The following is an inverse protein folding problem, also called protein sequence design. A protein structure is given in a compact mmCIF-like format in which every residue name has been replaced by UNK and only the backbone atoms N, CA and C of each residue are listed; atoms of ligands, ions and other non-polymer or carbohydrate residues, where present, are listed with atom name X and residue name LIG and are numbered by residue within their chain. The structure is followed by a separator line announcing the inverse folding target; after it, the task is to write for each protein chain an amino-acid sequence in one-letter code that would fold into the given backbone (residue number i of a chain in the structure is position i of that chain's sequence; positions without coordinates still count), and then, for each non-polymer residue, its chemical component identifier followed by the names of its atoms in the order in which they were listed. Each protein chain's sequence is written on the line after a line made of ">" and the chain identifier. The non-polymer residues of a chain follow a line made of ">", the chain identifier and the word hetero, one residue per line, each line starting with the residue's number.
data_IF_034344141697
#
_entry.id   IF_034344141697
#
_cell.length_a   1.000
_cell.length_b   1.000
_cell.length_c   1.000
_cell.angle_alpha   90.00
_cell.angle_beta   90.00
_cell.angle_gamma   90.00
#
_symmetry.space_group_name_H-M   'P 1'
#
loop_
_entity.id
_entity.type
_entity.pdbx_description
1 polymer ?
#
# COMPACT_ATOMS: atom_id res chain seq x y z
N UNK A 1 9.90 8.11 8.59
CA UNK A 1 9.18 9.70 9.41
C UNK A 1 10.10 10.59 9.15
N UNK A 2 11.66 10.45 9.57
CA UNK A 2 12.62 11.43 9.43
C UNK A 2 13.14 12.09 7.94
N UNK A 3 12.61 11.75 6.65
CA UNK A 3 12.78 12.15 5.59
C UNK A 3 12.01 13.31 5.35
N UNK A 4 10.73 13.60 5.79
CA UNK A 4 9.65 14.62 5.29
C UNK A 4 9.91 15.40 5.77
N UNK A 5 10.28 15.79 7.44
CA UNK A 5 10.42 16.92 7.95
C UNK A 5 11.88 17.80 7.76
N UNK A 6 12.78 16.91 6.97
CA UNK A 6 14.03 18.07 6.57
C UNK A 6 13.87 18.78 5.56
N UNK A 7 12.52 18.75 5.16
CA UNK A 7 12.75 19.60 3.44
C UNK A 7 11.55 20.52 4.06
N UNK A 8 11.34 20.81 5.39
CA UNK A 8 10.18 22.33 5.63
C UNK A 8 10.60 22.77 7.01
N UNK A 9 11.62 23.62 7.47
CA UNK A 9 12.49 23.49 8.33
C UNK A 9 11.79 24.88 8.94
N UNK A 10 10.71 25.77 7.90
CA UNK A 10 10.22 26.89 8.73
C UNK A 10 8.15 26.35 8.35
N UNK A 11 7.64 24.86 8.48
CA UNK A 11 6.60 24.59 7.85
C UNK A 11 5.44 24.01 8.82
N UNK A 12 4.47 24.77 9.28
CA UNK A 12 3.28 24.02 10.12
C UNK A 12 2.54 22.82 9.28
N UNK A 13 2.16 22.14 10.33
CA UNK A 13 1.93 21.23 10.36
C UNK A 13 0.66 20.43 10.87
N UNK A 14 -0.70 20.30 9.98
CA UNK A 14 -2.00 20.13 10.66
C UNK A 14 -2.00 18.46 10.39
N UNK A 15 -1.95 17.65 11.40
CA UNK A 15 -2.62 15.92 11.27
C UNK A 15 -3.88 16.07 11.63
N UNK A 16 -4.79 15.56 10.87
CA UNK A 16 -6.49 14.94 11.11
C UNK A 16 -6.29 13.23 10.98
N UNK A 17 -6.72 12.97 12.14
CA UNK A 17 -6.85 11.18 12.07
C UNK A 17 -7.60 10.53 11.12
N UNK A 18 -7.71 10.02 10.79
CA UNK A 18 -8.98 9.40 9.72
C UNK A 18 -9.11 8.39 10.51
N UNK A 19 -11.06 8.21 11.47
CA UNK A 19 -11.10 7.31 11.83
C UNK A 19 -12.75 6.92 11.21
N UNK A 20 -12.59 5.20 11.00
CA UNK A 20 -13.74 4.50 10.47
C UNK A 20 -14.38 3.61 11.84
N UNK A 21 -15.64 3.66 11.84
CA UNK A 21 -16.21 2.85 13.26
C UNK A 21 -15.19 2.44 14.45
N UNK A 22 -14.60 3.79 14.66
CA UNK A 22 -13.61 3.62 15.99
C UNK A 22 -12.51 3.24 15.70
N UNK A 23 -12.00 2.85 14.92
CA UNK A 23 -10.74 2.51 14.24
C UNK A 23 -10.09 3.30 13.96
N UNK A 24 -9.00 4.34 13.94
CA UNK A 24 -7.71 4.40 13.27
C UNK A 24 -7.38 4.31 12.28
N UNK A 25 -7.08 4.72 11.02
CA UNK A 25 -7.16 3.80 9.45
C UNK A 25 -5.93 4.57 8.93
N UNK A 26 -5.32 5.96 9.25
CA UNK A 26 -4.26 6.95 9.25
C UNK A 26 -4.17 8.32 9.57
N UNK A 27 -3.72 9.00 8.86
CA UNK A 27 -3.63 10.32 9.27
C UNK A 27 -3.36 11.32 7.72
N UNK A 28 -4.14 12.06 7.28
CA UNK A 28 -4.33 13.25 6.63
C UNK A 28 -3.60 14.39 7.48
N UNK A 29 -2.05 14.45 6.13
CA UNK A 29 -1.48 15.23 6.88
C UNK A 29 -1.72 16.54 5.82
N UNK A 30 -1.30 17.58 6.32
CA UNK A 30 -1.56 19.15 5.52
C UNK A 30 -0.33 19.38 5.80
N UNK A 31 0.72 20.12 4.72
CA UNK A 31 1.55 21.16 5.31
C UNK A 31 1.41 22.29 5.05
N UNK A 32 1.55 23.45 5.45
CA UNK A 32 2.41 25.05 4.66
C UNK A 32 3.02 25.56 5.38
N UNK A 33 3.91 26.08 4.26
CA UNK A 33 5.13 27.02 4.63
C UNK A 33 4.51 28.74 4.91
N UNK A 34 5.42 28.84 6.21
CA UNK A 34 5.45 29.99 6.43
C UNK A 34 3.63 31.02 7.18
N UNK A 35 2.82 30.36 6.80
CA UNK A 35 1.83 30.94 7.15
C UNK A 35 0.59 29.74 7.80
N UNK A 36 0.23 30.50 9.52
CA UNK A 36 -0.78 30.00 10.19
C UNK A 36 -2.06 29.26 9.61
N UNK A 37 -2.53 28.07 10.34
CA UNK A 37 -3.71 27.63 9.93
C UNK A 37 -4.66 28.46 9.90
N UNK A 38 -5.74 28.93 9.34
CA UNK A 38 -6.93 29.69 9.79
C UNK A 38 -7.90 28.99 10.85
N UNK A 39 -7.50 29.56 12.29
CA UNK A 39 -8.39 28.98 12.70
C UNK A 39 -9.70 29.40 12.92
N UNK A 40 -10.45 27.99 12.59
CA UNK A 40 -12.41 28.37 12.23
C UNK A 40 -12.91 27.64 10.94
N UNK A 41 -11.54 26.81 10.15
CA UNK A 41 -11.90 26.10 8.97
C UNK A 41 -11.68 24.65 9.37
N UNK A 42 -12.26 24.29 10.48
CA UNK A 42 -12.58 22.93 10.99
C UNK A 42 -13.95 21.91 10.41
N UNK A 43 -14.53 22.95 9.13
CA UNK A 43 -15.73 22.59 9.06
C UNK A 43 -14.84 21.46 7.52
N UNK A 44 -13.68 22.15 7.06
CA UNK A 44 -13.29 21.48 5.59
C UNK A 44 -12.90 20.08 6.33
N UNK A 45 -11.71 20.53 7.16
CA UNK A 45 -10.82 19.31 7.66
C UNK A 45 -11.86 18.10 8.19
N UNK A 46 -13.15 18.62 9.06
CA UNK A 46 -14.07 17.40 9.28
C UNK A 46 -14.85 16.74 8.22
N UNK A 47 -15.00 17.89 7.00
CA UNK A 47 -15.70 17.51 5.87
C UNK A 47 -14.59 16.07 5.29
N UNK A 48 -13.87 15.47 4.97
CA UNK A 48 -12.43 15.52 4.23
C UNK A 48 -12.54 13.88 5.23
N UNK A 49 -12.58 13.86 6.87
CA UNK A 49 -12.93 13.27 7.32
C UNK A 49 -13.98 12.25 7.14
N UNK A 50 -14.82 13.16 7.34
CA UNK A 50 -16.11 12.15 7.07
C UNK A 50 -16.57 11.40 5.73
N UNK A 51 -15.89 12.44 5.00
CA UNK A 51 -16.07 11.33 3.45
C UNK A 51 -14.93 10.37 3.38
N UNK A 52 -13.92 10.75 3.68
CA UNK A 52 -12.87 9.59 3.22
C UNK A 52 -12.19 8.55 4.05
N UNK A 53 -12.58 8.54 5.37
CA UNK A 53 -13.09 7.44 5.88
C UNK A 53 -13.13 6.05 5.78
N UNK A 54 -14.59 6.20 5.17
CA UNK A 54 -14.99 5.21 4.73
C UNK A 54 -14.83 4.61 3.64
N UNK A 55 -14.78 5.42 2.39
CA UNK A 55 -13.95 4.84 1.34
C UNK A 55 -12.39 3.99 1.51
N UNK A 56 -11.63 4.87 2.54
CA UNK A 56 -10.27 4.29 2.83
C UNK A 56 -10.80 2.76 3.44
N UNK A 57 -11.69 2.86 4.39
CA UNK A 57 -11.77 1.49 5.25
C UNK A 57 -11.78 0.17 4.32
N UNK A 58 -13.00 0.89 3.17
CA UNK A 58 -13.68 -0.13 1.97
C UNK A 58 -11.67 -0.91 1.56
N UNK A 59 -11.45 0.97 0.78
CA UNK A 59 -10.06 0.29 0.12
C UNK A 59 -8.90 -0.80 0.97
N UNK A 60 -9.15 -0.44 2.36
CA UNK A 60 -8.26 -1.26 3.25
C UNK A 60 -8.53 -2.81 3.12
N UNK A 61 -10.30 -3.04 2.99
CA UNK A 61 -10.48 -4.43 3.52
C UNK A 61 -10.33 -5.08 2.14
N UNK A 62 -10.75 -4.23 0.57
CA UNK A 62 -10.44 -5.13 -0.35
C UNK A 62 -9.08 -5.82 -0.47
N UNK A 63 -7.69 -4.35 -0.33
CA UNK A 63 -6.54 -5.09 -0.14
C UNK A 63 -6.20 -6.12 0.79
N UNK A 64 -7.12 -6.33 1.72
CA UNK A 64 -6.62 -7.13 2.80
C UNK A 64 -7.20 -8.87 2.57
N UNK A 65 -8.23 -8.69 1.87
CA UNK A 65 -9.11 -9.69 1.13
C UNK A 65 -8.25 -10.35 0.02
N UNK A 66 -7.82 -9.41 -0.85
CA UNK A 66 -6.71 -9.47 -2.25
C UNK A 66 -5.45 -10.68 -1.30
N UNK A 67 -4.68 -9.74 -0.56
CA UNK A 67 -3.88 -10.17 0.29
C UNK A 67 -4.30 -11.87 1.16
N UNK A 68 -5.23 -11.98 1.25
CA UNK A 68 -5.89 -13.22 2.00
C UNK A 68 -5.91 -14.51 0.83
N UNK A 69 -5.89 -13.90 -0.46
CA UNK A 69 -6.12 -14.61 -1.27
C UNK A 69 -4.32 -14.85 -2.20
N UNK A 70 -3.54 -14.44 -1.35
CA UNK A 70 -2.39 -14.24 -2.10
C UNK A 70 -1.33 -15.64 -2.41
N UNK A 71 -1.88 -16.57 -2.23
CA UNK A 71 -1.22 -18.30 -2.51
C UNK A 71 -2.42 -18.80 -3.42
N UNK A 72 -1.50 -19.50 -4.22
CA UNK A 72 -2.03 -20.10 -5.45
C UNK A 72 -2.64 -21.71 -4.58
N UNK A 73 -4.46 -21.71 -4.37
CA UNK A 73 -4.58 -23.27 -3.91
C UNK A 73 -3.84 -24.27 -5.05
N UNK A 74 -3.91 -24.40 -5.90
CA UNK A 74 -3.38 -25.74 -6.48
C UNK A 74 -1.73 -25.55 -5.85
N UNK A 75 -0.80 -25.00 -5.98
CA UNK A 75 0.55 -24.89 -6.07
C UNK A 75 1.03 -24.67 -4.72
N UNK A 76 -0.03 -24.18 -4.12
CA UNK A 76 0.85 -23.33 -2.90
C UNK A 76 2.18 -22.39 -2.48
N UNK A 77 2.24 -21.63 -3.80
CA UNK A 77 2.86 -20.64 -4.03
C UNK A 77 2.21 -19.32 -4.01
N UNK A 78 3.14 -18.10 -4.08
CA UNK A 78 2.33 -16.66 -4.14
C UNK A 78 1.59 -17.05 -5.53
N UNK A 79 0.82 -16.36 -5.80
CA UNK A 79 0.10 -16.15 -6.89
C UNK A 79 0.52 -15.10 -8.13
N UNK A 80 0.25 -14.46 -8.89
CA UNK A 80 0.91 -13.80 -9.85
C UNK A 80 1.34 -12.44 -9.50
N UNK A 81 0.14 -11.96 -9.14
CA UNK A 81 0.14 -10.50 -8.13
C UNK A 81 0.56 -10.47 -7.56
N UNK A 82 0.56 -11.18 -6.29
CA UNK A 82 1.35 -10.89 -5.47
C UNK A 82 3.14 -11.11 -5.26
N UNK A 83 3.25 -12.44 -6.14
CA UNK A 83 4.61 -12.47 -6.95
C UNK A 83 5.03 -11.21 -7.39
N UNK A 84 4.48 -10.63 -8.00
CA UNK A 84 5.05 -9.56 -8.74
C UNK A 84 5.15 -8.22 -7.68
N UNK A 85 4.50 -8.20 -6.88
CA UNK A 85 4.39 -7.15 -5.46
C UNK A 85 5.51 -7.67 -5.22
N UNK A 86 5.64 -8.74 -4.39
CA UNK A 86 7.09 -8.63 -3.69
C UNK A 86 7.92 -8.61 -4.46
N UNK A 87 8.29 -9.06 -5.74
CA UNK A 87 9.37 -8.82 -6.79
C UNK A 87 9.81 -7.05 -6.88
N UNK A 88 8.46 -6.47 -6.72
CA UNK A 88 9.28 -4.86 -6.98
C UNK A 88 9.38 -4.60 -5.46
N UNK A 89 9.46 -4.99 -4.43
CA UNK A 89 9.67 -4.96 -2.97
C UNK A 89 11.15 -5.31 -2.68
N UNK A 90 12.00 -6.37 -3.79
CA UNK A 90 12.86 -6.97 -3.47
C UNK A 90 13.66 -6.19 -4.89
N UNK A 91 13.52 -5.59 -5.66
CA UNK A 91 14.07 -5.14 -6.52
C UNK A 91 14.34 -3.31 -6.02
N UNK A 92 13.21 -3.09 -5.12
CA UNK A 92 13.33 -1.69 -4.75
C UNK A 92 14.78 -1.61 -3.49
N UNK A 93 15.01 -2.83 -2.69
CA UNK A 93 15.20 -2.79 -1.87
C UNK A 93 17.03 -3.34 -2.56
N UNK A 94 17.38 -4.03 -3.32
CA UNK A 94 18.62 -4.41 -4.07
C UNK A 94 19.08 -3.07 -4.67
N UNK A 95 18.11 -2.04 -5.04
CA UNK A 95 18.54 -1.16 -5.91
C UNK A 95 18.94 -0.13 -4.35
N UNK A 96 18.31 0.46 -3.27
CA UNK A 96 18.13 1.01 -2.45
C UNK A 96 19.97 0.80 -1.60
N UNK A 97 19.65 -0.51 -1.38
CA UNK A 97 21.13 -1.29 -0.68
C UNK A 97 22.33 -2.30 -1.50
N UNK A 98 22.36 -1.49 -2.74
CA UNK A 98 23.49 -1.90 -4.01
C UNK A 98 23.57 -3.18 -3.51
N UNK A 99 22.94 -4.16 -3.69
CA UNK A 99 22.72 -5.26 -3.51
C UNK A 99 22.49 -6.23 -5.27
N UNK A 100 23.13 -7.74 -5.36
CA UNK A 100 22.39 -7.97 -6.35
C UNK A 100 21.58 -8.83 -6.23
N UNK A 101 20.39 -8.58 -7.17
CA UNK A 101 19.20 -9.35 -7.37
C UNK A 101 18.96 -10.38 -8.38
N UNK A 102 18.71 -12.02 -8.23
CA UNK A 102 18.97 -12.81 -9.35
C UNK A 102 17.31 -13.22 -9.45
N UNK A 103 16.63 -13.16 -10.93
CA UNK A 103 15.48 -13.22 -10.97
C UNK A 103 15.66 -15.23 -12.28
N UNK A 104 14.73 -16.26 -11.59
CA UNK A 104 14.60 -17.38 -12.38
C UNK A 104 13.35 -16.95 -13.10
N UNK A 105 13.03 -17.56 -14.65
CA UNK A 105 11.47 -17.42 -14.42
C UNK A 105 11.47 -18.92 -15.40
N UNK A 106 10.70 -19.90 -14.75
CA UNK A 106 10.24 -21.37 -15.18
C UNK A 106 8.99 -21.26 -15.87
N UNK A 107 9.52 -22.77 -16.98
CA UNK A 107 7.88 -22.83 -17.55
C UNK A 107 7.87 -24.75 -17.22
N UNK A 108 6.48 -25.68 -17.50
CA UNK A 108 6.55 -26.41 -17.45
C UNK A 108 6.37 -26.97 -18.86
N UNK A 109 7.46 -27.86 -19.26
CA UNK A 109 7.82 -28.27 -20.43
C UNK A 109 6.52 -29.19 -20.39
N UNK A 110 5.56 -29.31 -21.60
CA UNK A 110 4.46 -30.42 -22.39
C UNK A 110 3.39 -30.72 -21.55
N UNK A 111 3.11 -29.72 -20.23
CA UNK A 111 2.26 -29.80 -19.14
C UNK A 111 1.03 -30.14 -19.78
N UNK A 112 0.25 -29.89 -21.20
CA UNK A 112 -0.62 -29.96 -22.10
C UNK A 112 -0.99 -31.28 -21.95
N UNK A 113 0.00 -32.03 -22.51
CA UNK A 113 0.35 -33.01 -22.89
C UNK A 113 -0.03 -34.62 -21.94
N UNK A 114 0.41 -33.89 -20.50
CA UNK A 114 -0.26 -34.45 -19.10
C UNK A 114 -1.45 -34.36 -18.47
N UNK A 115 -2.35 -32.62 -18.83
CA UNK A 115 -3.62 -32.59 -18.46
C UNK A 115 -3.92 -33.56 -19.48
N UNK A 116 -4.15 -33.69 -20.54
CA UNK A 116 -5.15 -34.26 -21.56
C UNK A 116 -4.63 -35.92 -21.31
N UNK A 117 -4.32 -36.68 -20.59
CA UNK A 117 -3.48 -37.94 -20.57
C UNK A 117 -4.39 -38.53 -18.75
N UNK A 118 -4.99 -37.57 -18.33
CA UNK A 118 -5.50 -37.19 -17.14
C UNK A 118 -6.69 -37.32 -17.02
N UNK A 119 -7.90 -36.42 -18.25
CA UNK A 119 -8.99 -35.98 -18.41
C UNK A 119 -9.40 -36.47 -19.36
#
# INVERSE_FOLDING_TARGET
>A
MRPILNAYSHSMLLSVPLISEGRLLGFTIIVRNNTPFPVGRTAILKAIKAEAAPYLANAILHRRISELASVDDLTCILNRCFGLRRFREEFSNASYGNKSLGVILLDVDHFKAVNDTLT
#
